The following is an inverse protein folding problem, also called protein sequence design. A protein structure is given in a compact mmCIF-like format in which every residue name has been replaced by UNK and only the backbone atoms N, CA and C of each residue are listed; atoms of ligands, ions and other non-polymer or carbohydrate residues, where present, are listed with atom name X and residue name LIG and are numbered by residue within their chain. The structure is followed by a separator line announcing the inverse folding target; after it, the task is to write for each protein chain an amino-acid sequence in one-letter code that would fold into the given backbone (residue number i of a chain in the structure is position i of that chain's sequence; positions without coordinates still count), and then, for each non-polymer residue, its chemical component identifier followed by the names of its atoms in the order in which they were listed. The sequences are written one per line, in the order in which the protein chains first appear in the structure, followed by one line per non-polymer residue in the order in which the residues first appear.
data_IF_937112476068
#
_entry.id   IF_937112476068
#
_cell.length_a   1.000
_cell.length_b   1.000
_cell.length_c   1.000
_cell.angle_alpha   90.00
_cell.angle_beta   90.00
_cell.angle_gamma   90.00
#
_symmetry.space_group_name_H-M   'P 1'
#
loop_
_entity.id
_entity.type
_entity.pdbx_description
1 polymer ?
#
# COMPACT_ATOMS: atom_id res chain seq x y z
N UNK A 1 7.04 -19.72 -0.89
CA UNK A 1 5.75 -20.10 -0.62
C UNK A 1 5.20 -21.43 -0.77
N UNK A 2 5.25 -22.35 -1.99
CA UNK A 2 4.48 -23.27 -2.29
C UNK A 2 3.81 -24.15 -1.68
N UNK A 3 5.21 -24.73 -0.81
CA UNK A 3 5.55 -25.56 0.69
C UNK A 3 5.25 -24.83 1.94
N UNK A 4 4.43 -24.08 1.94
CA UNK A 4 4.48 -23.75 2.99
C UNK A 4 3.34 -24.46 3.74
N UNK A 5 3.04 -24.92 5.37
CA UNK A 5 2.09 -25.75 5.92
C UNK A 5 0.45 -25.08 5.52
N UNK A 6 -0.24 -25.91 5.38
CA UNK A 6 -2.31 -25.54 5.27
C UNK A 6 -2.37 -24.53 5.85
N UNK A 7 -1.93 -24.55 7.46
CA UNK A 7 -2.47 -23.72 8.25
C UNK A 7 -1.70 -22.45 8.00
N UNK A 8 -0.79 -22.43 7.82
CA UNK A 8 0.25 -21.09 7.01
C UNK A 8 -0.64 -20.11 6.02
N UNK A 9 -0.90 -20.91 4.76
CA UNK A 9 -1.48 -20.57 3.96
C UNK A 9 -2.90 -19.84 4.05
N UNK A 10 -3.91 -20.79 5.02
CA UNK A 10 -4.93 -20.14 5.21
C UNK A 10 -4.91 -18.64 5.67
N UNK A 11 -3.81 -18.78 6.93
CA UNK A 11 -3.41 -17.54 7.63
C UNK A 11 -3.12 -16.27 6.37
N UNK A 12 -2.57 -16.38 5.57
CA UNK A 12 -1.91 -15.46 4.46
C UNK A 12 -3.17 -15.45 3.45
N UNK A 13 -4.14 -15.87 3.31
CA UNK A 13 -5.24 -16.11 2.41
C UNK A 13 -5.95 -15.16 3.25
N UNK A 14 -6.40 -15.07 4.46
CA UNK A 14 -7.04 -14.17 5.17
C UNK A 14 -7.10 -13.18 5.07
N UNK A 15 -5.69 -12.68 5.41
CA UNK A 15 -5.37 -11.59 5.18
C UNK A 15 -4.87 -10.63 3.87
N UNK A 16 -4.69 -11.28 3.33
CA UNK A 16 -4.68 -10.98 1.51
C UNK A 16 -6.65 -10.62 1.13
N UNK A 17 -7.62 -11.40 1.82
CA UNK A 17 -8.78 -11.28 1.65
C UNK A 17 -8.97 -9.72 2.46
N UNK A 18 -8.74 -9.61 3.71
CA UNK A 18 -8.85 -7.73 4.17
C UNK A 18 -8.12 -7.10 3.48
N UNK A 19 -7.19 -7.65 2.43
CA UNK A 19 -6.32 -6.20 1.78
C UNK A 19 -7.28 -6.27 0.53
N UNK A 20 -7.93 -7.26 0.06
CA UNK A 20 -8.34 -7.07 -1.09
C UNK A 20 -9.73 -5.97 -0.80
N UNK A 21 -10.13 -6.41 0.46
CA UNK A 21 -11.78 -5.41 0.78
C UNK A 21 -10.72 -3.58 1.14
N UNK A 22 -9.63 -3.73 1.55
CA UNK A 22 -9.21 -1.98 1.10
C UNK A 22 -8.68 -1.56 -0.39
N UNK A 23 -9.10 -2.52 -1.16
CA UNK A 23 -8.52 -2.43 -2.83
C UNK A 23 -9.58 -2.27 -3.37
N UNK A 24 -11.19 -2.72 -3.05
CA UNK A 24 -12.37 -2.08 -3.09
C UNK A 24 -12.69 -1.30 -2.89
N UNK A 25 -12.12 -0.65 -1.78
CA UNK A 25 -12.46 0.62 -1.19
C UNK A 25 -11.86 1.68 -2.23
N UNK A 26 -10.84 1.75 -2.57
CA UNK A 26 -10.44 2.47 -3.39
C UNK A 26 -10.42 2.42 -5.04
N UNK A 27 -11.24 1.11 -5.59
CA UNK A 27 -11.39 1.17 -6.61
C UNK A 27 -12.93 1.72 -6.74
N UNK A 28 -13.90 2.08 -5.93
CA UNK A 28 -14.72 2.71 -5.84
C UNK A 28 -14.54 3.94 -5.76
N UNK A 29 -13.77 4.82 -4.83
CA UNK A 29 -13.05 6.11 -4.63
C UNK A 29 -12.52 6.27 -6.10
N UNK A 30 -11.83 5.63 -6.29
CA UNK A 30 -11.04 6.09 -7.88
C UNK A 30 -12.24 6.24 -9.07
N UNK A 31 -13.05 5.15 -9.01
CA UNK A 31 -14.11 5.04 -10.13
C UNK A 31 -15.04 6.65 -10.34
N UNK A 32 -15.25 7.62 -9.13
CA UNK A 32 -15.60 8.62 -9.12
C UNK A 32 -14.58 9.69 -9.94
N UNK A 33 -14.27 9.39 -10.37
CA UNK A 33 -12.98 10.33 -10.99
C UNK A 33 -12.74 10.19 -12.41
N UNK A 34 -12.53 10.55 -13.26
CA UNK A 34 -12.18 10.82 -14.53
C UNK A 34 -10.33 10.96 -14.19
N UNK A 35 -9.32 10.26 -14.92
CA UNK A 35 -8.29 10.53 -14.61
C UNK A 35 -7.60 11.31 -15.68
N UNK A 36 -8.01 12.00 -16.80
CA UNK A 36 -7.76 13.11 -17.14
C UNK A 36 -7.92 14.39 -16.41
N UNK A 37 -5.83 14.30 -16.26
CA UNK A 37 -5.65 15.32 -15.47
C UNK A 37 -5.40 15.07 -14.00
N UNK A 38 -5.86 14.00 -13.63
CA UNK A 38 -5.57 13.88 -12.14
C UNK A 38 -4.37 12.90 -11.47
N UNK A 39 -3.06 13.35 -11.53
CA UNK A 39 -2.25 12.94 -11.25
C UNK A 39 -1.86 11.97 -10.00
N UNK A 40 -2.72 12.52 -8.49
CA UNK A 40 -3.25 11.65 -7.23
C UNK A 40 -3.71 10.28 -8.01
N UNK A 41 -4.83 10.32 -8.44
CA UNK A 41 -5.76 9.38 -9.06
C UNK A 41 -4.73 8.14 -9.88
N UNK A 42 -3.68 8.62 -10.48
CA UNK A 42 -2.90 8.02 -11.40
C UNK A 42 -1.83 7.21 -10.20
N UNK A 43 -1.35 8.01 -9.64
CA UNK A 43 -0.47 7.50 -9.03
C UNK A 43 -1.28 6.47 -7.65
N UNK A 44 -2.34 6.64 -7.25
CA UNK A 44 -3.12 5.90 -6.49
C UNK A 44 -3.43 4.47 -7.34
N UNK A 45 -3.55 4.46 -8.44
CA UNK A 45 -4.06 3.73 -9.42
C UNK A 45 -2.56 2.16 -9.55
N UNK A 46 -1.29 3.24 -9.96
CA UNK A 46 0.12 2.54 -9.89
C UNK A 46 0.44 1.72 -8.37
N UNK A 47 0.25 2.68 -7.43
CA UNK A 47 0.14 2.44 -6.08
C UNK A 47 0.25 0.60 -5.69
N UNK A 48 -1.52 0.76 -6.15
CA UNK A 48 -2.54 -0.02 -5.93
C UNK A 48 -2.30 -1.40 -6.78
N UNK A 49 -1.51 -1.11 -7.20
CA UNK A 49 -1.60 -2.42 -8.70
C UNK A 49 -0.02 -2.83 -8.64
N UNK A 50 1.12 -1.91 -8.01
CA UNK A 50 2.22 -2.91 -7.60
C UNK A 50 2.04 -3.03 -5.94
N UNK A 51 0.94 -3.38 -5.24
CA UNK A 51 0.74 -3.51 -4.14
C UNK A 51 -0.05 -4.87 -4.17
N UNK A 52 -0.55 -5.37 -5.41
CA UNK A 52 -1.33 -6.71 -5.40
C UNK A 52 -0.17 -7.49 -5.89
N UNK A 53 0.87 -6.82 -6.94
CA UNK A 53 1.35 -7.71 -7.43
C UNK A 53 2.51 -8.32 -5.44
N UNK A 54 2.87 -7.67 -4.87
CA UNK A 54 3.08 -7.84 -3.99
C UNK A 54 2.11 -8.56 -2.90
N UNK A 55 1.34 -8.71 -2.96
CA UNK A 55 0.15 -9.38 -2.53
C UNK A 55 -0.11 -10.93 -2.79
N UNK A 56 -0.01 -10.89 -4.00
CA UNK A 56 0.40 -12.31 -5.25
C UNK A 56 1.80 -13.26 -4.61
N UNK A 57 2.69 -12.00 -4.70
CA UNK A 57 3.80 -12.87 -4.40
C UNK A 57 3.68 -13.76 -3.17
N UNK A 58 3.13 -13.11 -1.98
CA UNK A 58 2.77 -13.83 -0.91
C UNK A 58 2.40 -15.42 -1.02
N UNK A 59 1.69 -15.32 -2.03
CA UNK A 59 0.58 -16.23 -2.37
C UNK A 59 1.31 -16.89 -3.39
N UNK A 60 2.72 -17.23 -3.70
CA UNK A 60 3.40 -17.73 -4.85
C UNK A 60 3.05 -17.78 -6.06
N UNK A 61 2.07 -16.21 -6.46
CA UNK A 61 1.59 -16.33 -7.52
C UNK A 61 2.26 -14.81 -8.08
N UNK A 62 1.46 -14.11 -9.02
CA UNK A 62 2.19 -12.80 -9.82
C UNK A 62 3.53 -12.94 -10.83
N UNK A 63 3.98 -11.75 -10.80
CA UNK A 63 4.96 -11.01 -11.86
C UNK A 63 6.37 -11.41 -10.94
N UNK A 64 6.44 -11.04 -9.65
CA UNK A 64 7.37 -11.32 -8.64
C UNK A 64 7.63 -12.32 -7.98
N UNK A 65 9.04 -12.90 -8.50
CA UNK A 65 9.82 -13.90 -8.01
C UNK A 65 10.46 -14.10 -6.93
N UNK A 66 11.33 -13.29 -7.04
CA UNK A 66 12.52 -13.53 -5.35
C UNK A 66 12.06 -12.21 -4.86
N UNK A 67 12.97 -11.75 -3.71
CA UNK A 67 13.28 -10.98 -2.59
C UNK A 67 13.06 -9.79 -3.27
N UNK A 68 14.59 -9.70 -4.25
CA UNK A 68 14.75 -8.43 -4.65
C UNK A 68 13.84 -7.56 -5.89
N UNK A 69 13.01 -8.36 -6.82
CA UNK A 69 11.43 -7.80 -6.67
C UNK A 69 10.54 -7.20 -6.14
N UNK A 70 10.29 -7.84 -4.86
CA UNK A 70 9.59 -7.63 -3.59
C UNK A 70 10.20 -5.92 -2.74
N UNK A 71 11.35 -5.85 -2.52
CA UNK A 71 12.11 -4.64 -2.48
C UNK A 71 11.94 -3.76 -3.35
N UNK A 72 12.12 -4.01 -5.09
CA UNK A 72 11.80 -3.23 -6.10
C UNK A 72 10.72 -2.69 -5.86
N UNK A 73 9.66 -3.24 -6.14
CA UNK A 73 8.32 -3.05 -5.55
C UNK A 73 7.54 -2.43 -4.86
N UNK A 74 8.34 -2.40 -3.38
CA UNK A 74 8.27 -1.05 -2.29
C UNK A 74 9.02 0.01 -2.53
N UNK A 75 10.78 -0.05 -2.98
CA UNK A 75 10.37 1.57 -3.85
C UNK A 75 9.93 1.96 -4.29
N UNK A 76 9.16 1.23 -5.36
CA UNK A 76 8.73 2.08 -6.51
C UNK A 76 7.04 2.86 -5.67
N UNK A 77 6.42 2.24 -5.05
CA UNK A 77 5.29 2.62 -4.19
C UNK A 77 6.35 3.63 -3.60
N UNK A 78 7.48 3.60 -2.67
CA UNK A 78 7.40 5.10 -2.13
C UNK A 78 7.91 5.81 -3.23
N UNK A 79 8.17 5.70 -3.80
CA UNK A 79 8.80 6.95 -5.34
C UNK A 79 7.29 7.34 -5.39
N UNK A 80 6.17 6.86 -5.33
CA UNK A 80 4.73 7.03 -6.05
C UNK A 80 4.24 7.39 -5.22
N UNK A 81 4.48 7.33 -3.64
CA UNK A 81 3.58 7.72 -2.56
C UNK A 81 4.53 9.34 -2.10
N UNK A 82 5.82 9.42 -2.48
CA UNK A 82 6.38 10.82 -2.65
C UNK A 82 5.88 11.84 -3.65
N UNK A 83 5.64 11.13 -4.74
CA UNK A 83 4.76 12.38 -6.01
C UNK A 83 3.62 12.09 -5.42
N UNK A 84 2.98 11.47 -4.95
CA UNK A 84 1.25 12.41 -4.61
C UNK A 84 1.57 12.85 -3.05
N UNK A 85 2.59 13.49 -2.22
CA UNK A 85 2.72 13.29 -1.09
C UNK A 85 3.45 15.11 -1.90
N UNK A 86 3.62 15.27 -2.72
CA UNK A 86 3.97 16.74 -3.25
C UNK A 86 3.48 17.64 -3.79
N UNK A 87 2.19 16.81 -4.89
CA UNK A 87 0.74 16.74 -5.68
C UNK A 87 -0.18 17.50 -4.13
N UNK A 88 -0.30 16.24 -3.35
CA UNK A 88 -0.96 16.48 -2.28
C UNK A 88 -0.69 17.95 -0.85
N UNK A 89 0.06 18.11 -1.29
CA UNK A 89 0.90 19.28 -0.60
C UNK A 89 0.36 20.46 -0.97
N UNK A 90 0.33 20.74 -2.82
CA UNK A 90 -0.02 21.60 -4.43
C UNK A 90 -1.48 22.14 -3.65
N UNK A 91 -2.44 20.73 -3.15
CA UNK A 91 -3.29 20.97 -3.15
C UNK A 91 -4.00 21.88 -1.64
N UNK A 92 -3.33 20.95 -0.68
CA UNK A 92 -3.74 21.39 0.59
C UNK A 92 -3.33 22.97 0.97
N UNK A 93 -2.04 23.38 0.34
CA UNK A 93 -1.49 24.78 -0.28
C UNK A 93 -2.73 25.40 -0.57
N UNK A 94 -3.62 25.16 -1.17
CA UNK A 94 -4.02 26.63 -1.75
C UNK A 94 -5.73 25.82 -1.30
N UNK A 95 -6.18 25.01 -0.39
CA UNK A 95 -7.12 25.13 0.29
C UNK A 95 -7.53 26.01 1.30
N UNK A 96 -8.68 26.76 1.18
CA UNK A 96 -9.01 28.28 1.97
C UNK A 96 -9.47 27.41 3.48
N UNK A 97 -10.12 26.21 3.26
CA UNK A 97 -10.79 25.52 4.88
C UNK A 97 -9.78 24.64 5.68
N UNK A 98 -9.37 25.51 6.51
CA UNK A 98 -7.98 25.11 7.31
C UNK A 98 -8.11 23.76 7.87
N UNK A 99 -9.78 23.41 8.47
CA UNK A 99 -9.90 21.38 8.58
C UNK A 99 -9.72 20.52 7.49
N UNK A 100 -9.63 20.75 6.25
CA UNK A 100 -9.80 20.15 5.26
C UNK A 100 -8.44 20.12 4.61
N UNK A 101 -7.46 21.02 4.81
CA UNK A 101 -6.17 21.38 4.68
C UNK A 101 -5.32 20.46 5.87
N UNK A 102 -5.79 20.44 6.97
CA UNK A 102 -4.92 19.99 7.75
C UNK A 102 -5.62 18.06 7.92
N UNK A 103 -6.59 17.96 7.48
CA UNK A 103 -6.40 16.00 7.32
C UNK A 103 -5.88 16.01 6.37
N UNK A 104 -5.78 16.30 5.02
CA UNK A 104 -5.20 15.94 3.83
C UNK A 104 -4.04 16.00 4.38
N UNK A 105 -3.06 17.22 4.83
CA UNK A 105 -1.54 16.99 5.18
C UNK A 105 -1.12 15.91 6.57
N UNK A 106 -2.55 15.61 6.91
CA UNK A 106 -2.15 14.24 8.31
C UNK A 106 -2.15 12.70 7.18
N UNK A 107 -3.01 12.83 6.52
CA UNK A 107 -3.02 11.38 5.26
C UNK A 107 -1.77 11.51 4.66
N UNK A 108 -1.49 12.65 4.02
CA UNK A 108 0.33 12.92 3.36
C UNK A 108 1.03 11.95 3.68
N UNK A 109 1.10 12.76 5.56
CA UNK A 109 2.68 12.25 6.60
C UNK A 109 2.25 10.62 6.27
N UNK A 110 0.57 10.04 6.80
CA UNK A 110 0.56 8.71 6.85
C UNK A 110 1.15 7.77 5.75
N UNK A 111 0.96 8.18 4.91
CA UNK A 111 1.22 7.78 3.42
C UNK A 111 3.17 7.32 3.80
N UNK A 112 3.80 8.64 3.53
CA UNK A 112 5.34 8.53 4.24
C UNK A 112 5.65 7.84 5.23
N UNK A 113 5.01 7.68 6.51
CA UNK A 113 5.19 6.97 7.35
C UNK A 113 5.17 4.78 6.78
N UNK A 114 3.86 4.91 5.92
CA UNK A 114 3.11 3.33 6.25
C UNK A 114 4.46 3.09 4.80
N UNK A 115 4.89 3.85 3.78
CA UNK A 115 5.59 3.36 2.69
C UNK A 115 7.11 3.37 2.93
N UNK A 116 7.48 3.79 4.03
CA UNK A 116 9.16 3.91 4.85
C UNK A 116 8.77 2.45 5.60
N UNK A 117 7.33 1.32 6.20
CA UNK A 117 7.43 0.63 6.93
C UNK A 117 7.28 -0.49 5.70
N UNK A 118 6.56 -0.31 4.74
CA UNK A 118 6.39 -1.28 3.57
C UNK A 118 8.02 -1.97 3.45
N UNK A 119 8.59 -0.26 3.25
CA UNK A 119 9.96 -0.79 2.62
C UNK A 119 10.97 -1.55 3.59
N UNK A 120 10.67 -1.07 4.50
CA UNK A 120 11.16 -2.00 6.14
C UNK A 120 10.86 -3.44 5.76
N UNK A 121 9.81 -3.78 5.84
CA UNK A 121 8.91 -5.28 5.89
C UNK A 121 9.61 -5.80 4.94
N UNK A 122 9.98 -5.28 3.40
CA UNK A 122 10.20 -5.75 2.09
C UNK A 122 11.60 -6.36 2.16
N UNK A 123 12.66 -5.56 3.50
CA UNK A 123 13.68 -6.62 3.16
C UNK A 123 14.13 -7.59 4.26
N UNK A 124 12.88 -7.51 5.41
CA UNK A 124 13.18 -8.74 6.02
C UNK A 124 12.87 -9.90 5.79
N UNK A 125 14.39 -10.26 5.42
CA UNK A 125 14.59 -11.85 4.97
C UNK A 125 14.08 -13.35 5.83
N UNK A 126 13.39 -14.11 5.17
CA UNK A 126 12.98 -15.06 5.76
C UNK A 126 13.97 -15.79 6.17
N UNK A 127 14.59 -15.71 7.52
CA UNK A 127 15.50 -16.70 8.25
C UNK A 127 14.73 -18.20 8.21
N UNK A 128 15.52 -18.87 7.18
CA UNK A 128 15.24 -19.97 7.59
C UNK A 128 15.79 -20.56 8.98
N UNK A 129 15.17 -20.67 10.08
CA UNK A 129 15.93 -21.35 11.14
C UNK A 129 15.28 -22.49 11.61
N UNK A 130 16.64 -23.48 11.78
CA UNK A 130 16.50 -24.89 11.36
C UNK A 130 16.49 -25.51 13.34
N UNK A 131 15.05 -25.48 13.60
CA UNK A 131 14.78 -25.74 15.03
C UNK A 131 13.97 -27.27 15.00
N UNK A 132 14.87 -28.27 15.41
CA UNK A 132 15.12 -29.59 16.05
C UNK A 132 14.60 -30.72 14.88
N UNK A 133 15.07 -30.40 13.49
CA UNK A 133 14.79 -31.17 12.22
C UNK A 133 13.77 -30.60 11.50
N UNK A 134 12.79 -29.91 12.51
CA UNK A 134 11.57 -29.25 11.24
C UNK A 134 11.64 -28.00 10.46
N UNK A 135 11.73 -27.71 9.27
CA UNK A 135 11.71 -26.80 8.57
C UNK A 135 10.71 -25.61 8.82
N UNK A 136 10.69 -25.27 10.08
CA UNK A 136 9.61 -24.00 10.68
C UNK A 136 10.23 -22.96 9.43
N UNK A 137 9.60 -22.27 8.57
CA UNK A 137 9.36 -21.07 8.03
C UNK A 137 9.13 -19.90 8.59
N UNK A 138 10.03 -18.95 9.04
CA UNK A 138 10.04 -17.99 9.98
C UNK A 138 9.03 -16.88 8.60
N UNK A 139 9.38 -17.46 7.72
CA UNK A 139 8.48 -16.34 6.45
C UNK A 139 7.20 -16.17 6.70
N UNK A 140 6.56 -16.91 7.40
CA UNK A 140 4.91 -16.29 7.27
C UNK A 140 4.92 -15.58 8.32
N UNK A 141 5.45 -14.59 9.75
CA UNK A 141 5.73 -13.64 10.12
C UNK A 141 5.99 -12.25 9.38
N UNK A 142 7.12 -12.33 8.78
CA UNK A 142 7.61 -11.73 7.63
C UNK A 142 6.65 -11.24 6.48
N UNK A 143 6.17 -12.00 6.02
CA UNK A 143 4.77 -12.09 5.17
C UNK A 143 3.30 -11.52 5.80
N UNK A 144 3.06 -11.93 6.99
CA UNK A 144 2.36 -11.06 7.60
C UNK A 144 2.19 -9.60 7.50
N UNK A 145 3.70 -9.09 8.03
CA UNK A 145 3.84 -8.15 7.92
C UNK A 145 4.01 -7.07 7.27
N UNK A 146 4.22 -7.69 6.51
CA UNK A 146 4.76 -7.10 4.90
C UNK A 146 3.03 -6.67 4.36
N UNK A 147 1.69 -7.91 4.62
CA UNK A 147 1.00 -7.48 3.99
C UNK A 147 -0.04 -6.44 4.61
N UNK A 148 0.20 -6.48 6.04
CA UNK A 148 -0.15 -5.12 7.10
C UNK A 148 0.30 -4.14 6.74
N UNK A 149 1.79 -3.97 6.45
CA UNK A 149 2.31 -2.45 5.70
C UNK A 149 1.97 -2.47 4.94
N UNK A 150 1.32 -3.28 3.72
CA UNK A 150 1.18 -2.93 2.12
C UNK A 150 -0.81 -2.34 2.82
N UNK A 151 -1.65 -3.03 3.27
CA UNK A 151 -2.94 -2.54 4.07
C UNK A 151 -2.82 -1.02 4.23
N UNK A 152 -2.06 -0.55 5.30
CA UNK A 152 -1.73 0.59 6.26
C UNK A 152 -1.19 1.36 4.72
N UNK A 153 -0.96 0.95 3.85
CA UNK A 153 -0.56 1.90 2.72
C UNK A 153 -1.89 2.15 1.65
N UNK A 154 -2.27 1.15 1.61
CA UNK A 154 -3.68 0.93 0.77
C UNK A 154 -4.69 2.32 1.33
N UNK A 155 -4.81 2.02 2.90
CA UNK A 155 -5.48 2.73 3.53
C UNK A 155 -6.13 4.03 3.78
N UNK A 156 -4.40 4.11 3.99
CA UNK A 156 -3.94 5.75 2.97
C UNK A 156 -3.91 6.69 2.51
N UNK A 157 -3.86 6.05 0.99
CA UNK A 157 -4.25 6.62 -0.38
C UNK A 157 -5.48 6.42 -0.38
N UNK A 158 -6.62 5.71 -0.02
CA UNK A 158 -7.47 5.94 -0.22
C UNK A 158 -7.91 7.08 0.72
N UNK A 159 -7.97 7.43 1.83
CA UNK A 159 -8.08 8.78 2.86
C UNK A 159 -7.82 9.58 1.80
N UNK A 160 -6.53 9.34 1.27
CA UNK A 160 -5.72 10.93 0.47
C UNK A 160 -6.34 11.80 -0.95
N UNK A 161 -6.91 10.47 -1.05
CA UNK A 161 -8.01 10.28 -2.74
C UNK A 161 -8.93 11.52 -2.19
N UNK A 162 -9.72 10.54 -1.14
CA UNK A 162 -10.79 11.14 -0.64
C UNK A 162 -10.48 12.85 -0.43
N UNK A 163 -9.91 13.16 1.05
CA UNK A 163 -9.43 14.40 1.10
C UNK A 163 -8.71 15.31 0.12
N UNK A 164 -8.31 14.80 -0.70
CA UNK A 164 -7.22 15.70 -1.76
C UNK A 164 -8.72 16.04 -2.96
N UNK A 165 -10.03 15.32 -3.10
CA UNK A 165 -10.87 16.07 -3.49
C UNK A 165 -11.66 17.08 -2.58
N UNK A 166 -11.80 16.83 -1.71
CA UNK A 166 -12.67 17.91 -0.78
C UNK A 166 -11.60 18.92 -0.91
N UNK A 167 -10.43 18.48 -0.80
CA UNK A 167 -9.58 20.03 -0.76
C UNK A 167 -9.93 20.88 -1.57
N UNK A 168 -9.49 20.10 -2.63
CA UNK A 168 -9.93 20.67 -3.90
C UNK A 168 -11.04 21.31 -4.67
N UNK A 169 -12.44 20.66 -4.00
CA UNK A 169 -13.47 21.18 -4.38
C UNK A 169 -14.04 22.62 -3.11
N UNK A 170 -13.18 22.95 -2.46
CA UNK A 170 -13.82 23.76 -1.32
C UNK A 170 -12.77 24.92 -2.31
N UNK A 171 -12.09 24.93 -3.28
CA UNK A 171 -11.82 26.54 -3.69
C UNK A 171 -12.66 26.92 -4.49
N UNK A 172 -13.62 26.13 -4.57
CA UNK A 172 -14.66 26.86 -6.43
C UNK A 172 -15.57 27.28 -4.88
N UNK A 173 -15.74 27.35 -3.84
CA UNK A 173 -16.85 28.20 -3.38
C UNK A 173 -16.37 28.97 -2.01
#
# INVERSE_FOLDING_TARGET
MAQLPQEQKAKIAEQAAIFQEEKSKLDAEVSKWDDSGNDIIVLAKQMCMIMMEMMDFTRGKGPLKNTSDVISAAKKIAEAGSRMGKLGRTIADHCPDSACKQDLLAYLQRIALYCHQLNICSKVKAEVQNLGGELVVSGVDSTMSLIQAAKKVMNAIVQTVKASYIASTKKLH
#
